data_IF_217004956769
#
_entry.id   IF_217004956769
#
_cell.length_a   1.000
_cell.length_b   1.000
_cell.length_c   1.000
_cell.angle_alpha   90.00
_cell.angle_beta   90.00
_cell.angle_gamma   90.00
#
_symmetry.space_group_name_H-M   'P 1'
#
loop_
_entity.id
_entity.type
_entity.pdbx_description
1 polymer ?
#
# COMPACT_ATOMS: atom_id res chain seq x y z
N UNK A 1 -11.60 -1.49 21.37
CA UNK A 1 -12.61 -0.94 20.03
C UNK A 1 -13.28 -1.97 19.01
N UNK A 2 -14.36 -1.76 18.53
CA UNK A 2 -14.89 -2.44 17.20
C UNK A 2 -16.21 -1.54 16.97
N UNK A 3 -15.97 -1.67 15.28
CA UNK A 3 -17.08 -1.24 14.64
C UNK A 3 -18.19 -1.99 14.62
N UNK A 4 -19.31 -1.66 14.63
CA UNK A 4 -20.49 -2.30 14.57
C UNK A 4 -21.27 -2.07 13.20
N UNK A 5 -21.60 -1.06 12.53
CA UNK A 5 -21.74 -0.79 11.57
C UNK A 5 -21.44 0.90 11.06
N UNK A 6 -21.29 0.55 9.59
CA UNK A 6 -21.05 1.87 9.17
C UNK A 6 -22.37 2.25 8.21
N UNK A 7 -22.83 3.66 8.02
CA UNK A 7 -23.73 3.96 6.96
C UNK A 7 -22.79 5.25 6.10
N UNK A 8 -22.81 5.26 4.83
CA UNK A 8 -22.01 6.25 4.21
C UNK A 8 -23.72 6.48 3.21
N UNK A 9 -23.53 7.77 2.56
CA UNK A 9 -24.51 8.86 2.03
C UNK A 9 -23.83 10.00 1.41
N UNK A 10 -23.59 9.42 -0.37
CA UNK A 10 -23.41 10.44 -0.95
C UNK A 10 -22.29 10.77 -1.22
N UNK A 11 -21.11 9.82 -0.46
CA UNK A 11 -19.50 10.13 0.05
C UNK A 11 -18.89 8.65 -0.79
N UNK A 12 -17.71 8.92 -1.81
CA UNK A 12 -16.73 8.25 -2.16
C UNK A 12 -17.28 7.55 -3.66
N UNK A 13 -18.00 6.42 -3.84
CA UNK A 13 -18.67 6.00 -5.05
C UNK A 13 -19.75 5.42 -4.63
N UNK A 14 -20.62 5.71 -3.65
CA UNK A 14 -21.62 5.73 -3.48
C UNK A 14 -22.71 6.21 -2.89
N UNK A 15 -23.98 6.29 -3.34
CA UNK A 15 -25.09 7.08 -2.90
C UNK A 15 -25.63 6.63 -1.51
N UNK A 16 -26.04 5.26 -1.38
CA UNK A 16 -25.84 5.21 -0.05
C UNK A 16 -25.63 3.45 0.42
N UNK A 17 -24.92 3.62 1.35
CA UNK A 17 -23.59 2.31 1.71
C UNK A 17 -23.72 1.92 3.34
N UNK A 18 -25.27 0.86 3.65
CA UNK A 18 -24.96 -0.11 5.19
C UNK A 18 -24.40 -1.18 5.09
N UNK A 19 -23.16 -1.30 6.32
CA UNK A 19 -22.00 -2.58 6.00
C UNK A 19 -22.51 -2.32 7.72
N UNK A 20 -22.44 -3.84 8.26
CA UNK A 20 -22.38 -4.29 9.82
C UNK A 20 -21.49 -5.42 9.45
N UNK A 21 -20.04 -5.04 10.96
CA UNK A 21 -18.93 -6.06 10.61
C UNK A 21 -19.15 -6.63 12.08
N UNK A 22 -18.42 -8.02 12.16
CA UNK A 22 -18.48 -9.08 13.26
C UNK A 22 -17.40 -8.49 13.54
N UNK A 23 -17.10 -8.81 15.23
CA UNK A 23 -15.88 -8.58 16.31
C UNK A 23 -14.56 -8.93 15.66
N UNK A 24 -14.61 -10.04 15.06
CA UNK A 24 -13.13 -10.71 14.78
C UNK A 24 -12.62 -10.00 13.31
N UNK A 25 -12.93 -10.84 12.26
CA UNK A 25 -12.53 -10.50 10.86
C UNK A 25 -13.29 -10.25 10.00
N UNK A 26 -13.49 -9.56 9.23
CA UNK A 26 -14.56 -8.86 8.12
C UNK A 26 -13.33 -8.98 6.41
N UNK A 27 -14.24 -9.44 5.66
CA UNK A 27 -13.21 -9.60 4.24
C UNK A 27 -14.29 -8.76 3.25
N UNK A 28 -13.69 -7.44 2.95
CA UNK A 28 -14.40 -6.78 2.28
C UNK A 28 -13.94 -7.79 0.59
N UNK A 29 -14.75 -8.16 -0.27
CA UNK A 29 -14.59 -8.79 -1.62
C UNK A 29 -15.09 -7.99 -2.61
N UNK A 30 -14.38 -7.73 -3.81
CA UNK A 30 -15.24 -7.31 -4.98
C UNK A 30 -13.66 -7.14 -5.96
N UNK A 31 -14.35 -7.03 -7.25
CA UNK A 31 -13.46 -6.47 -8.56
C UNK A 31 -12.46 -4.87 -8.20
N UNK A 32 -11.85 -4.68 -8.95
CA UNK A 32 -10.79 -4.16 -9.27
C UNK A 32 -11.60 -2.53 -9.79
N UNK A 33 -11.49 -0.97 -8.26
CA UNK A 33 -12.07 -0.37 -8.64
C UNK A 33 -13.86 0.05 -8.05
N UNK A 34 -14.14 -1.12 -7.71
CA UNK A 34 -15.03 -1.24 -6.94
C UNK A 34 -15.44 0.01 -5.71
N UNK A 35 -14.02 0.22 -4.94
CA UNK A 35 -14.15 1.23 -3.86
C UNK A 35 -13.66 0.16 -2.35
N UNK A 36 -13.34 -0.71 -2.71
CA UNK A 36 -12.63 -1.30 -1.25
C UNK A 36 -11.41 -0.46 -0.35
N UNK A 37 -10.31 -0.28 -0.95
CA UNK A 37 -9.64 0.99 -0.71
C UNK A 37 -9.93 1.91 -0.16
N UNK A 38 -11.05 2.48 -1.18
CA UNK A 38 -11.70 3.60 -0.91
C UNK A 38 -12.62 4.22 0.69
N UNK A 39 -13.43 2.42 0.79
CA UNK A 39 -14.56 2.45 2.25
C UNK A 39 -12.90 2.19 3.17
N UNK A 40 -11.84 1.64 3.30
CA UNK A 40 -11.10 1.69 4.60
C UNK A 40 -10.40 3.03 4.39
N UNK A 41 -10.45 3.75 3.65
CA UNK A 41 -9.72 5.35 3.68
C UNK A 41 -10.93 5.90 4.62
N UNK A 42 -12.08 5.91 4.25
CA UNK A 42 -13.29 6.65 4.32
C UNK A 42 -13.62 5.92 5.99
N UNK A 43 -13.83 4.73 6.31
CA UNK A 43 -13.42 4.25 7.58
C UNK A 43 -12.12 5.00 8.61
N UNK A 44 -11.18 5.33 8.39
CA UNK A 44 -9.96 5.47 9.11
C UNK A 44 -10.25 6.88 9.21
N UNK A 45 -10.63 7.99 8.52
CA UNK A 45 -10.69 9.32 8.23
C UNK A 45 -11.63 9.68 9.39
N UNK A 46 -12.57 8.86 10.00
CA UNK A 46 -13.60 8.86 10.92
C UNK A 46 -12.52 9.00 12.54
N UNK A 47 -11.71 8.50 12.63
CA UNK A 47 -10.34 8.39 14.34
C UNK A 47 -9.24 9.70 13.70
N UNK A 48 -9.02 9.77 12.22
CA UNK A 48 -7.73 10.65 11.67
C UNK A 48 -8.77 12.09 10.72
N UNK A 49 -8.04 13.19 11.21
CA UNK A 49 -7.82 14.44 10.53
C UNK A 49 -8.95 15.36 9.41
N UNK A 50 -9.48 15.82 9.29
CA UNK A 50 -10.02 16.72 8.41
C UNK A 50 -10.00 16.93 6.93
N UNK A 51 -8.06 16.82 6.93
CA UNK A 51 -7.29 16.94 5.81
C UNK A 51 -7.21 15.54 4.79
N UNK A 52 -7.80 14.74 5.13
CA UNK A 52 -7.68 13.01 4.67
C UNK A 52 -8.58 12.97 3.17
N UNK A 53 -9.60 13.58 3.25
CA UNK A 53 -10.58 13.48 1.96
C UNK A 53 -10.85 15.09 1.83
N UNK A 54 -10.56 15.50 0.50
CA UNK A 54 -11.16 16.85 -0.12
C UNK A 54 -12.71 16.42 -0.80
N UNK A 55 -13.60 16.73 -0.18
CA UNK A 55 -14.77 16.68 -0.63
C UNK A 55 -15.17 18.17 -1.72
N UNK A 56 -15.09 17.75 -2.62
CA UNK A 56 -15.34 19.22 -3.51
C UNK A 56 -16.76 19.22 -3.96
N UNK A 57 -17.88 18.53 -4.00
CA UNK A 57 -19.42 19.08 -4.27
C UNK A 57 -19.84 20.37 -3.51
N UNK A 58 -20.37 21.35 -3.70
CA UNK A 58 -20.71 22.91 -3.67
C UNK A 58 -21.96 22.28 -2.95
N UNK A 59 -22.61 21.00 -3.71
CA UNK A 59 -24.19 21.24 -3.92
C UNK A 59 -25.14 20.85 -2.98
N UNK A 60 -24.24 19.26 -3.03
CA UNK A 60 -24.58 17.94 -2.12
C UNK A 60 -23.94 17.91 -0.47
N UNK A 61 -24.62 17.89 0.21
CA UNK A 61 -24.65 17.31 1.44
C UNK A 61 -24.24 15.05 1.37
N UNK A 62 -23.31 14.91 1.81
CA UNK A 62 -22.60 13.73 2.25
C UNK A 62 -22.33 13.19 3.99
N UNK A 63 -22.55 12.44 4.12
CA UNK A 63 -22.04 11.65 5.32
C UNK A 63 -21.68 10.17 5.27
N UNK A 64 -20.89 9.96 6.74
CA UNK A 64 -20.52 8.65 6.95
C UNK A 64 -20.93 8.76 8.69
N UNK A 65 -21.21 7.60 9.07
CA UNK A 65 -21.75 7.43 10.54
C UNK A 65 -21.35 6.28 10.56
N UNK A 66 -20.65 5.97 11.85
CA UNK A 66 -20.42 4.66 12.44
C UNK A 66 -20.81 4.61 13.85
N UNK A 67 -21.24 3.05 13.87
CA UNK A 67 -21.47 2.37 15.31
C UNK A 67 -19.94 1.66 15.79
N UNK A 68 -19.46 2.42 17.40
CA UNK A 68 -18.58 1.63 17.41
C UNK A 68 -18.66 1.54 19.42
N UNK A 69 -18.17 -0.12 19.53
CA UNK A 69 -17.73 -0.08 21.26
C UNK A 69 -16.64 -0.16 20.93
N UNK A 70 -16.37 1.08 22.09
CA UNK A 70 -15.10 1.04 23.00
C UNK A 70 -15.33 -0.13 24.18
N UNK A 71 -14.41 -0.79 24.94
CA UNK A 71 -14.99 -1.18 26.26
C UNK A 71 -14.99 -0.50 27.45
N UNK A 72 -15.61 0.76 27.66
CA UNK A 72 -16.12 1.84 28.39
C UNK A 72 -17.77 1.57 27.83
N UNK A 73 -17.94 2.10 26.77
CA UNK A 73 -19.31 2.57 26.38
C UNK A 73 -19.50 2.25 24.76
N UNK A 74 -20.63 2.30 24.11
CA UNK A 74 -21.33 2.57 22.98
C UNK A 74 -20.65 4.16 22.65
N UNK A 75 -20.55 4.02 21.19
CA UNK A 75 -19.89 5.95 20.90
C UNK A 75 -20.52 5.52 19.16
N UNK A 76 -21.15 6.37 18.62
CA UNK A 76 -21.65 7.06 17.42
C UNK A 76 -20.95 8.20 16.57
N UNK A 77 -19.94 8.09 15.72
CA UNK A 77 -19.45 8.91 14.83
C UNK A 77 -20.09 9.24 13.97
N UNK A 78 -20.51 10.24 13.53
CA UNK A 78 -21.27 10.98 11.96
C UNK A 78 -20.36 12.04 11.89
N UNK A 79 -19.68 12.03 10.48
CA UNK A 79 -18.98 13.11 9.61
C UNK A 79 -19.79 13.69 8.41
N UNK A 80 -20.24 14.82 8.34
CA UNK A 80 -20.55 15.25 7.40
C UNK A 80 -19.91 16.84 6.68
N UNK A 81 -20.48 16.07 5.38
CA UNK A 81 -19.43 16.92 4.13
C UNK A 81 -20.14 17.55 3.55
N UNK A 82 -20.15 19.01 3.55
CA UNK A 82 -20.73 20.46 2.71
C UNK A 82 -19.84 21.28 2.62
N UNK A 83 -20.28 21.71 1.22
CA UNK A 83 -19.59 23.20 0.54
C UNK A 83 -17.91 23.20 0.77
N UNK A 84 -17.35 21.81 0.67
CA UNK A 84 -16.04 21.70 0.76
C UNK A 84 -15.22 21.77 2.23
N UNK A 85 -16.25 21.86 3.07
CA UNK A 85 -15.37 21.20 4.78
C UNK A 85 -16.35 19.94 5.13
N UNK A 86 -15.73 19.84 6.48
CA UNK A 86 -15.85 18.64 6.91
C UNK A 86 -16.29 18.83 8.04
N UNK A 87 -16.87 18.27 9.26
CA UNK A 87 -17.05 18.29 10.21
C UNK A 87 -17.77 17.13 11.64
N UNK A 88 -17.66 16.88 12.51
CA UNK A 88 -18.56 15.50 13.43
C UNK A 88 -19.63 16.67 13.75
N UNK A 89 -20.44 15.91 13.34
CA UNK A 89 -21.98 15.93 13.73
C UNK A 89 -22.26 15.32 15.30
N UNK A 90 -21.95 16.62 16.43
CA UNK A 90 -22.26 16.69 17.77
C UNK A 90 -23.81 16.54 18.13
N UNK A 91 -24.35 15.81 18.69
CA UNK A 91 -26.09 16.40 19.56
C UNK A 91 -25.99 17.04 20.89
N UNK A 92 -25.01 17.00 21.28
CA UNK A 92 -24.81 17.07 22.84
C UNK A 92 -22.85 17.28 23.39
N UNK A 93 -22.72 18.24 24.83
CA UNK A 93 -21.85 18.21 25.35
C UNK A 93 -21.15 16.62 25.62
N UNK A 94 -21.91 15.50 26.05
CA UNK A 94 -21.39 14.48 26.33
C UNK A 94 -20.88 13.72 25.13
N UNK A 95 -21.43 13.95 23.66
CA UNK A 95 -21.07 13.45 22.36
C UNK A 95 -19.53 13.56 22.35
N UNK A 96 -19.10 14.94 22.46
CA UNK A 96 -18.06 15.77 22.57
C UNK A 96 -17.25 14.90 23.39
N UNK A 97 -17.49 15.25 24.36
CA UNK A 97 -16.14 14.62 25.44
C UNK A 97 -15.95 13.01 25.29
N UNK A 98 -16.86 12.14 24.33
CA UNK A 98 -16.69 10.66 24.06
C UNK A 98 -15.60 11.14 22.97
N UNK A 99 -15.85 11.66 22.01
CA UNK A 99 -15.32 11.65 20.48
C UNK A 99 -13.77 12.27 21.22
N UNK A 100 -13.26 13.05 21.94
CA UNK A 100 -12.31 13.53 23.08
C UNK A 100 -11.51 12.69 23.79
N UNK A 101 -12.38 11.55 23.97
CA UNK A 101 -11.62 10.27 24.74
C UNK A 101 -10.91 9.16 23.89
N UNK A 102 -11.44 9.42 22.42
CA UNK A 102 -11.32 8.54 21.80
C UNK A 102 -9.44 7.92 21.27
N UNK A 103 -9.36 6.71 21.48
CA UNK A 103 -8.12 6.60 21.32
C UNK A 103 -8.11 6.02 20.03
N UNK A 104 -7.23 7.09 18.71
CA UNK A 104 -7.38 7.36 17.72
C UNK A 104 -6.15 6.43 17.17
N UNK A 105 -4.73 5.85 18.67
CA UNK A 105 -3.57 5.56 18.26
C UNK A 105 -3.72 3.73 18.68
N UNK A 106 -5.66 3.71 18.52
CA UNK A 106 -5.54 2.25 18.54
C UNK A 106 -6.23 1.72 17.14
N UNK A 107 -6.39 2.64 16.23
CA UNK A 107 -7.17 2.51 14.89
C UNK A 107 -5.69 2.41 13.82
N UNK A 108 -5.46 1.46 13.12
CA UNK A 108 -3.98 1.34 12.29
C UNK A 108 -4.85 0.97 10.90
N UNK A 109 -3.98 1.53 9.61
CA UNK A 109 -4.05 1.09 8.27
C UNK A 109 -3.01 0.94 7.79
N UNK A 110 -3.14 -0.30 6.79
CA UNK A 110 -1.85 -0.82 6.59
C UNK A 110 -2.39 -1.31 4.86
N UNK A 111 -1.53 -1.22 3.98
CA UNK A 111 -1.43 -1.93 2.82
C UNK A 111 -0.49 -2.98 2.38
N UNK A 112 -0.50 -4.14 2.09
CA UNK A 112 0.37 -5.27 2.17
C UNK A 112 0.89 -5.04 0.76
N UNK A 113 0.55 -4.41 -0.05
CA UNK A 113 1.28 -3.31 -1.50
C UNK A 113 2.90 -2.64 -0.66
N UNK A 114 2.36 -1.86 0.34
CA UNK A 114 3.29 -0.92 0.39
C UNK A 114 4.30 -1.55 1.87
N UNK A 115 4.22 -3.09 2.39
CA UNK A 115 4.58 -3.41 4.06
C UNK A 115 6.18 -3.59 3.07
N UNK A 116 6.39 -4.30 2.08
CA UNK A 116 7.68 -4.99 1.83
C UNK A 116 9.18 -3.63 1.30
N UNK A 117 8.13 -2.33 1.42
CA UNK A 117 9.17 -1.22 1.13
C UNK A 117 9.14 -0.48 2.22
N UNK A 118 8.28 -0.47 2.55
CA UNK A 118 8.64 0.51 3.80
C UNK A 118 9.45 0.12 5.51
N UNK A 119 10.09 -1.01 5.49
CA UNK A 119 10.78 -1.29 6.26
C UNK A 119 11.82 -2.96 5.91
N UNK A 120 12.93 -2.60 5.92
CA UNK A 120 14.06 -3.81 5.60
C UNK A 120 13.73 -5.06 6.33
N UNK A 121 13.44 -6.31 6.23
CA UNK A 121 13.65 -7.59 6.83
C UNK A 121 14.93 -8.02 7.96
N UNK A 122 14.64 -8.11 8.93
CA UNK A 122 15.01 -8.10 10.15
C UNK A 122 15.41 -9.33 10.79
N UNK A 123 16.44 -9.80 11.66
CA UNK A 123 16.19 -11.01 12.73
C UNK A 123 14.94 -10.37 13.93
N UNK A 124 15.19 -9.19 13.98
CA UNK A 124 13.57 -9.31 14.99
C UNK A 124 12.62 -9.68 15.01
N UNK A 125 11.63 -8.70 13.31
CA UNK A 125 10.67 -9.27 12.43
C UNK A 125 10.13 -10.62 12.46
N UNK A 126 11.67 -11.22 12.36
CA UNK A 126 11.33 -13.05 12.22
C UNK A 126 10.83 -13.42 13.61
N UNK A 127 12.01 -12.99 14.79
CA UNK A 127 11.88 -13.32 15.98
C UNK A 127 10.03 -13.32 17.15
N UNK A 128 9.81 -11.85 16.14
CA UNK A 128 8.35 -11.46 16.27
C UNK A 128 7.20 -12.35 15.72
N UNK A 129 7.42 -12.86 14.77
CA UNK A 129 6.92 -13.30 13.96
C UNK A 129 6.44 -15.07 14.36
N UNK A 130 7.75 -15.54 14.77
CA UNK A 130 7.70 -16.91 15.24
C UNK A 130 6.96 -16.65 17.12
N UNK A 131 6.99 -15.70 17.49
CA UNK A 131 6.78 -15.52 18.98
C UNK A 131 5.26 -15.45 18.98
N UNK A 132 4.53 -14.53 17.86
CA UNK A 132 3.07 -14.56 17.42
C UNK A 132 2.56 -16.48 17.31
N UNK A 133 3.69 -17.10 15.88
CA UNK A 133 2.93 -17.90 15.77
C UNK A 133 3.10 -19.18 17.06
N UNK A 134 3.36 -19.04 17.83
CA UNK A 134 3.57 -19.59 18.96
C UNK A 134 2.49 -19.40 20.14
N UNK A 135 2.48 -18.53 20.24
CA UNK A 135 1.08 -17.78 20.84
C UNK A 135 0.06 -18.04 20.30
N UNK A 136 -0.44 -18.19 19.19
CA UNK A 136 -1.74 -18.83 18.51
C UNK A 136 -1.69 -20.05 17.74
N UNK A 137 -0.86 -21.22 18.81
CA UNK A 137 -0.52 -22.23 18.06
C UNK A 137 -0.77 -22.77 16.67
N UNK A 138 0.19 -22.02 15.50
CA UNK A 138 0.24 -22.12 14.55
C UNK A 138 1.62 -22.13 13.74
N UNK A 139 2.57 -22.81 14.56
CA UNK A 139 4.43 -22.75 14.30
C UNK A 139 4.29 -24.22 13.02
N UNK A 140 3.39 -25.17 12.81
CA UNK A 140 3.88 -26.23 12.09
C UNK A 140 3.27 -25.51 10.90
N UNK A 141 2.22 -24.44 10.83
CA UNK A 141 1.71 -24.42 9.28
C UNK A 141 2.41 -23.09 8.40
N UNK A 142 3.38 -23.27 9.32
CA UNK A 142 4.73 -22.26 8.47
C UNK A 142 5.79 -22.20 8.33
N UNK A 143 6.47 -23.09 6.85
CA UNK A 143 8.00 -23.13 6.92
C UNK A 143 8.58 -22.14 6.91
N UNK A 144 8.68 -20.92 7.71
CA UNK A 144 9.57 -19.73 7.83
C UNK A 144 10.82 -20.52 8.00
N UNK A 145 11.19 -21.37 7.76
CA UNK A 145 12.92 -22.31 7.50
C UNK A 145 13.80 -20.86 6.61
N UNK A 146 14.64 -20.59 7.49
CA UNK A 146 15.76 -19.65 6.79
C UNK A 146 17.15 -20.22 7.08
N UNK A 147 17.08 -21.20 5.95
CA UNK A 147 18.85 -21.77 5.93
C UNK A 147 19.49 -20.88 4.97
N UNK A 148 20.24 -19.79 5.30
CA UNK A 148 21.34 -19.05 4.70
C UNK A 148 20.83 -17.75 5.00
N UNK A 149 21.18 -17.02 3.82
CA UNK A 149 20.81 -15.52 3.44
C UNK A 149 19.78 -15.08 2.85
N UNK A 150 18.69 -16.67 2.20
CA UNK A 150 17.89 -15.68 1.28
C UNK A 150 16.33 -16.25 1.70
N UNK A 151 15.49 -14.79 1.56
CA UNK A 151 14.12 -15.15 1.38
C UNK A 151 13.76 -14.86 0.46
N UNK A 152 12.70 -15.14 0.23
CA UNK A 152 11.99 -14.68 -1.65
C UNK A 152 10.82 -13.82 -0.71
N UNK A 153 10.34 -12.94 -1.85
CA UNK A 153 9.61 -11.43 -1.43
C UNK A 153 8.51 -12.35 -0.94
N UNK A 154 7.44 -13.18 -1.06
CA UNK A 154 6.50 -13.57 -0.82
C UNK A 154 6.81 -14.28 0.72
N UNK A 155 7.69 -14.81 0.93
CA UNK A 155 7.93 -15.13 2.67
C UNK A 155 8.31 -13.45 3.26
N UNK A 156 9.08 -13.10 2.61
CA UNK A 156 9.05 -11.47 3.61
C UNK A 156 7.95 -11.23 3.94
N UNK A 157 7.02 -10.58 3.02
CA UNK A 157 5.72 -10.47 3.28
C UNK A 157 5.15 -10.59 4.08
N UNK A 158 5.09 -12.55 4.45
CA UNK A 158 4.27 -13.25 5.66
C UNK A 158 5.03 -12.60 6.62
N UNK A 159 6.46 -12.71 7.01
CA UNK A 159 7.14 -12.39 7.97
C UNK A 159 6.57 -11.03 8.44
N UNK A 160 6.36 -9.92 7.37
CA UNK A 160 6.02 -8.68 8.02
C UNK A 160 4.73 -8.52 8.22
N UNK A 161 3.73 -9.27 7.89
CA UNK A 161 2.21 -9.37 8.11
C UNK A 161 2.77 -10.20 9.15
N UNK A 162 3.18 -11.09 9.90
CA UNK A 162 2.99 -11.21 11.57
C UNK A 162 4.14 -10.47 12.14
N UNK A 163 4.55 -10.10 11.82
CA UNK A 163 4.81 -9.13 12.40
C UNK A 163 4.25 -7.96 12.87
N UNK A 164 3.78 -7.31 12.03
CA UNK A 164 3.18 -6.34 12.42
C UNK A 164 1.97 -6.73 13.12
N UNK A 165 0.94 -7.94 12.85
CA UNK A 165 0.01 -8.73 14.20
C UNK A 165 0.56 -8.75 15.43
N UNK A 166 1.62 -8.93 15.60
CA UNK A 166 2.50 -8.95 16.76
C UNK A 166 2.67 -7.74 17.39
N UNK A 167 2.78 -6.40 16.65
CA UNK A 167 2.85 -5.59 17.33
C UNK A 167 2.10 -4.86 17.72
N UNK A 168 0.63 -5.23 17.04
CA UNK A 168 -0.61 -4.32 17.30
C UNK A 168 -0.91 -4.61 18.93
N UNK A 169 -1.31 -3.46 19.42
CA UNK A 169 -2.32 -3.81 20.76
C UNK A 169 -3.10 -4.42 20.78
N UNK A 170 -3.60 -5.61 22.03
CA UNK A 170 -5.04 -5.50 21.77
C UNK A 170 -5.93 -4.22 22.32
N UNK A 171 -7.35 -4.72 22.10
CA UNK A 171 -8.86 -3.57 22.11
C UNK A 171 -8.34 -2.94 21.09
N UNK A 172 -7.59 -3.18 19.48
CA UNK A 172 -7.32 -2.47 18.26
C UNK A 172 -8.31 -2.83 17.02
N UNK A 173 -8.29 -1.73 16.38
CA UNK A 173 -9.13 -1.82 14.49
C UNK A 173 -8.05 -2.29 14.11
N UNK A 174 -7.69 -2.97 12.91
CA UNK A 174 -6.63 -2.98 11.88
C UNK A 174 -7.23 -3.29 10.87
N UNK A 175 -7.31 -2.23 9.41
CA UNK A 175 -7.17 -2.03 8.22
C UNK A 175 -6.69 -2.12 7.31
N UNK A 176 -6.41 -3.25 6.90
CA UNK A 176 -5.76 -4.39 5.84
C UNK A 176 -6.23 -4.02 4.32
N UNK A 177 -5.83 -3.39 3.51
CA UNK A 177 -5.57 -3.38 2.05
C UNK A 177 -4.69 -4.08 1.25
N UNK A 178 -5.28 -5.08 0.26
CA UNK A 178 -4.79 -6.40 -0.21
C UNK A 178 -3.76 -6.68 0.46
N UNK A 179 -3.93 -7.04 1.99
CA UNK A 179 -2.41 -7.69 2.52
C UNK A 179 -1.74 -9.20 1.68
N UNK A 180 -2.77 -9.83 0.92
CA UNK A 180 -2.32 -11.08 0.76
C UNK A 180 -2.00 -10.89 -0.99
N UNK A 181 -1.74 -9.35 -1.39
CA UNK A 181 -1.19 -9.65 -2.60
C UNK A 181 -0.09 -9.94 -3.23
N UNK A 182 1.28 -11.01 -2.65
CA UNK A 182 1.99 -11.60 -2.50
C UNK A 182 2.53 -12.67 -2.15
N UNK A 183 0.99 -13.31 -1.59
CA UNK A 183 1.34 -14.49 -0.78
C UNK A 183 0.19 -15.52 -1.85
N UNK A 184 0.66 -16.50 -1.90
CA UNK A 184 -0.19 -18.11 -2.22
C UNK A 184 -1.50 -18.34 -1.34
N UNK A 185 -2.67 -19.08 -1.98
CA UNK A 185 -3.74 -19.08 -1.54
C UNK A 185 -3.59 -19.94 0.05
N UNK A 186 -2.64 -20.97 0.24
CA UNK A 186 -2.11 -21.63 0.89
C UNK A 186 -2.06 -20.82 2.35
N UNK A 187 -0.66 -19.95 1.61
CA UNK A 187 -0.16 -19.01 3.03
C UNK A 187 -1.35 -18.48 3.56
N UNK A 188 -2.06 -17.44 2.53
CA UNK A 188 -3.09 -16.85 2.98
C UNK A 188 -4.55 -17.67 3.96
N UNK A 189 -4.53 -18.45 3.34
CA UNK A 189 -5.53 -19.28 3.82
C UNK A 189 -4.58 -19.08 5.88
N UNK A 190 -3.69 -19.43 6.10
CA UNK A 190 -2.68 -19.70 7.30
C UNK A 190 -2.37 -18.87 8.01
N UNK A 191 -2.81 -17.72 7.12
CA UNK A 191 -2.69 -15.75 7.63
C UNK A 191 -3.99 -15.29 8.19
N UNK A 192 -5.15 -16.09 7.00
CA UNK A 192 -6.25 -15.49 8.18
C UNK A 192 -6.69 -16.40 9.36
N UNK A 193 -6.28 -17.88 9.52
CA UNK A 193 -6.58 -18.44 10.76
C UNK A 193 -5.55 -17.77 11.74
N UNK A 194 -4.98 -17.24 11.26
CA UNK A 194 -3.82 -16.25 12.90
C UNK A 194 -4.44 -15.30 13.09
N UNK A 195 -4.90 -14.54 12.18
CA UNK A 195 -5.65 -13.47 12.41
C UNK A 195 -7.39 -13.65 13.47
N UNK A 196 -7.90 -14.85 12.66
CA UNK A 196 -8.90 -15.45 13.95
C UNK A 196 -8.45 -15.47 15.36
N UNK A 197 -7.37 -16.22 15.38
CA UNK A 197 -7.19 -16.56 17.07
C UNK A 197 -6.38 -15.46 17.67
N UNK A 198 -6.35 -14.11 17.04
CA UNK A 198 -6.23 -13.19 18.06
C UNK A 198 -7.09 -12.56 18.72
N UNK A 199 -6.82 -12.34 20.08
CA UNK A 199 -7.95 -11.74 21.01
C UNK A 199 -7.69 -10.42 21.05
N UNK A 200 -9.04 -9.95 20.92
CA UNK A 200 -9.64 -8.40 21.25
C UNK A 200 -9.14 -7.21 20.05
N UNK A 201 -9.00 -7.95 19.12
CA UNK A 201 -8.48 -7.28 17.94
C UNK A 201 -9.40 -7.25 16.38
N UNK A 202 -10.02 -6.03 16.05
CA UNK A 202 -11.00 -6.63 14.58
C UNK A 202 -9.94 -6.20 13.61
N UNK A 203 -10.41 -7.10 12.69
CA UNK A 203 -9.47 -7.11 11.59
C UNK A 203 -10.50 -6.53 10.57
N UNK A 204 -10.62 -5.45 9.67
CA UNK A 204 -11.08 -5.09 8.31
C UNK A 204 -10.31 -5.25 7.20
N UNK A 205 -10.25 -6.30 6.83
CA UNK A 205 -9.57 -6.59 5.04
C UNK A 205 -10.05 -6.47 3.88
N UNK A 206 -9.32 -6.36 2.58
CA UNK A 206 -9.16 -5.84 1.36
C UNK A 206 -9.13 -7.14 0.57
N UNK A 207 -9.83 -7.84 -0.01
CA UNK A 207 -9.30 -8.77 -1.21
C UNK A 207 -9.50 -8.72 -2.59
N UNK A 208 -9.73 -9.04 -3.47
CA UNK A 208 -10.15 -9.01 -5.01
C UNK A 208 -10.44 -10.57 -5.26
N UNK A 209 -10.02 -11.69 -4.49
CA UNK A 209 -10.57 -12.93 -4.57
C UNK A 209 -11.72 -13.08 -4.22
N UNK A 210 -12.86 -14.00 -4.63
CA UNK A 210 -13.72 -14.08 -4.63
C UNK A 210 -13.45 -15.76 -3.96
N UNK A 211 -13.27 -15.92 -2.85
CA UNK A 211 -13.59 -17.02 -2.20
C UNK A 211 -14.79 -17.29 -1.72
N UNK A 212 -15.15 -18.55 -1.24
CA UNK A 212 -16.42 -19.01 -0.52
C UNK A 212 -15.35 -19.40 0.81
N UNK A 213 -16.03 -18.52 1.97
CA UNK A 213 -15.12 -18.42 3.43
C UNK A 213 -16.28 -18.56 4.48
N UNK A 214 -15.80 -19.21 5.52
CA UNK A 214 -17.08 -18.99 6.11
C UNK A 214 -17.18 -18.00 7.31
N UNK A 215 -16.51 -16.90 6.90
CA UNK A 215 -16.16 -15.78 7.79
C UNK A 215 -17.41 -14.70 6.75
N UNK A 216 -17.37 -13.55 7.78
CA UNK A 216 -18.02 -12.60 7.34
C UNK A 216 -17.37 -11.56 5.72
N UNK A 217 -18.02 -11.74 4.90
CA UNK A 217 -17.53 -11.59 3.49
C UNK A 217 -18.49 -10.58 3.27
N UNK A 218 -17.81 -9.06 3.05
CA UNK A 218 -18.99 -8.22 2.70
C UNK A 218 -18.43 -8.11 1.00
N UNK A 219 -19.50 -8.27 0.45
CA UNK A 219 -19.39 -8.10 -1.34
C UNK A 219 -19.99 -6.77 -1.52
N UNK A 220 -18.59 -5.72 -2.04
CA UNK A 220 -18.70 -4.46 -2.63
C UNK A 220 -19.29 -4.89 -4.13
N UNK A 221 -20.07 -4.47 -4.61
CA UNK A 221 -20.82 -4.38 -5.94
C UNK A 221 -20.90 -2.95 -6.87
N UNK A 222 -20.16 -2.85 -7.54
CA UNK A 222 -20.67 -0.84 -8.18
C UNK A 222 -21.88 -0.66 -8.26
N UNK A 223 -22.23 0.25 -7.45
CA UNK A 223 -23.77 0.30 -7.37
C UNK A 223 -24.26 1.78 -8.38
N UNK A 224 -23.12 2.75 -8.89
CA UNK A 224 -23.55 3.64 -9.75
C UNK A 224 -22.89 3.27 -11.22
N UNK A 225 -23.52 3.69 -12.28
CA UNK A 225 -23.24 4.07 -13.52
C UNK A 225 -22.63 4.96 -14.00
N UNK A 226 -23.28 6.05 -13.49
CA UNK A 226 -22.81 7.58 -13.85
C UNK A 226 -22.07 7.92 -12.34
N UNK A 227 -20.77 8.19 -12.63
CA UNK A 227 -19.77 8.40 -11.60
C UNK A 227 -20.64 9.95 -11.10
N UNK A 228 -21.00 9.77 -9.74
CA UNK A 228 -20.83 10.92 -9.08
C UNK A 228 -19.94 12.24 -9.35
N UNK A 229 -19.98 13.03 -9.95
CA UNK A 229 -18.42 14.05 -10.49
C UNK A 229 -17.88 14.94 -9.68
N UNK A 230 -17.55 14.08 -8.35
CA UNK A 230 -16.47 14.55 -7.36
C UNK A 230 -16.56 13.53 -6.29
N UNK A 231 -15.47 12.93 -6.90
CA UNK A 231 -14.45 11.93 -6.56
C UNK A 231 -13.64 12.67 -5.12
N UNK A 232 -13.98 12.18 -4.01
CA UNK A 232 -13.10 12.57 -2.92
C UNK A 232 -12.04 12.33 -3.28
N UNK A 233 -10.87 13.41 -3.32
CA UNK A 233 -9.90 13.27 -3.27
C UNK A 233 -8.96 12.72 -1.91
N UNK A 234 -8.49 11.57 -1.73
CA UNK A 234 -7.44 11.03 -0.78
C UNK A 234 -6.65 11.17 -0.97
N UNK A 235 -5.89 11.35 0.54
CA UNK A 235 -4.79 11.41 0.60
C UNK A 235 -3.68 10.65 1.14
N UNK A 236 -4.06 9.52 0.24
CA UNK A 236 -3.79 7.62 0.39
C UNK A 236 -1.94 8.02 1.21
N UNK A 237 -1.28 8.88 0.51
CA UNK A 237 -0.18 9.46 1.19
C UNK A 237 -0.06 9.19 3.04
N UNK A 238 -0.72 10.12 2.94
CA UNK A 238 -0.97 11.03 4.35
C UNK A 238 -2.06 9.71 4.80
N UNK A 239 -2.15 8.81 4.82
CA UNK A 239 -2.89 7.25 5.45
C UNK A 239 -1.90 6.34 5.30
N UNK A 240 -1.59 5.81 4.56
CA UNK A 240 -0.06 4.85 4.68
C UNK A 240 1.49 5.06 4.97
N UNK A 241 1.79 6.07 5.30
CA UNK A 241 2.72 6.59 5.72
C UNK A 241 2.79 6.99 6.93
N UNK A 242 2.12 7.08 7.96
CA UNK A 242 2.34 8.02 8.82
C UNK A 242 1.93 6.82 10.07
N UNK A 243 1.28 5.58 10.05
CA UNK A 243 1.10 4.17 11.03
C UNK A 243 2.53 3.51 10.92
N UNK A 244 3.04 3.05 9.77
CA UNK A 244 3.79 2.35 9.75
C UNK A 244 5.65 2.51 10.57
N UNK A 245 5.39 3.87 9.96
CA UNK A 245 6.89 4.16 10.62
C UNK A 245 6.77 4.55 12.17
N UNK A 246 5.64 4.63 12.36
CA UNK A 246 5.15 5.00 14.09
C UNK A 246 5.91 3.43 14.89
N UNK A 247 5.01 2.77 14.37
CA UNK A 247 4.84 1.20 15.05
C UNK A 247 6.01 0.80 14.79
N UNK A 248 6.91 0.82 13.47
CA UNK A 248 8.53 0.29 13.85
C UNK A 248 9.78 0.89 14.32
N UNK A 249 9.44 1.90 14.00
CA UNK A 249 10.24 3.59 14.96
C UNK A 249 11.34 2.34 16.16
N UNK A 250 10.65 2.04 16.76
CA UNK A 250 11.15 1.11 17.89
C UNK A 250 12.22 0.46 17.55
N UNK A 251 12.11 -0.24 16.82
CA UNK A 251 12.54 -1.36 15.74
C UNK A 251 14.21 -1.25 15.26
N UNK A 252 14.20 0.23 14.23
CA UNK A 252 15.60 0.59 13.97
C UNK A 252 17.01 0.35 14.57
N UNK A 253 17.04 0.27 16.10
CA UNK A 253 17.79 0.41 17.13
C UNK A 253 19.04 -1.18 16.13
N UNK A 254 20.34 -1.40 15.71
CA UNK A 254 20.89 -1.63 14.93
C UNK A 254 21.28 -2.65 16.28
N UNK A 255 20.66 -4.18 15.82
CA UNK A 255 20.67 -5.62 16.53
C UNK A 255 21.77 -6.31 15.42
N UNK A 256 22.82 -6.50 15.16
CA UNK A 256 23.82 -7.23 14.28
C UNK A 256 23.03 -8.77 13.54
N UNK A 257 22.43 -8.20 13.03
CA UNK A 257 21.28 -9.60 12.60
C UNK A 257 22.30 -9.54 10.92
N UNK A 258 21.86 -11.17 10.80
CA UNK A 258 22.32 -11.75 9.58
C UNK A 258 21.74 -10.88 8.07
N UNK A 259 22.12 -10.10 7.41
CA UNK A 259 21.36 -9.84 6.42
C UNK A 259 20.26 -10.35 5.55
N UNK A 260 19.37 -10.49 5.17
CA UNK A 260 18.49 -11.30 4.50
C UNK A 260 18.17 -10.66 3.18
N UNK A 261 18.84 -11.69 1.88
CA UNK A 261 18.99 -11.07 0.50
C UNK A 261 17.57 -11.50 -0.11
N UNK A 262 16.94 -10.85 -1.04
CA UNK A 262 15.75 -10.49 -1.59
C UNK A 262 16.27 -11.43 -2.90
N UNK A 263 17.55 -11.59 -3.63
CA UNK A 263 17.73 -11.97 -4.78
C UNK A 263 18.99 -12.98 -4.30
N UNK A 264 19.10 -13.88 -4.96
CA UNK A 264 20.21 -14.63 -5.62
C UNK A 264 20.71 -14.82 -7.49
N UNK A 265 22.10 -14.81 -6.97
CA UNK A 265 22.75 -14.72 -8.43
C UNK A 265 22.59 -15.88 -9.60
N UNK A 266 21.75 -15.30 -10.64
CA UNK A 266 21.43 -16.54 -11.73
C UNK A 266 19.81 -17.26 -11.41
N UNK A 267 19.37 -17.11 -9.91
CA UNK A 267 17.99 -17.88 -9.93
C UNK A 267 16.84 -16.60 -10.42
N UNK A 268 16.23 -17.71 -10.52
CA UNK A 268 14.26 -16.88 -11.33
C UNK A 268 14.08 -16.34 -9.98
N UNK A 269 13.42 -15.12 -10.52
CA UNK A 269 12.10 -14.33 -9.51
C UNK A 269 10.83 -14.65 -9.88
N UNK A 270 10.21 -15.54 -8.63
CA UNK A 270 9.23 -16.08 -8.79
C UNK A 270 8.41 -15.17 -9.33
N UNK A 271 7.94 -13.89 -8.98
CA UNK A 271 7.52 -12.77 -8.80
C UNK A 271 7.06 -12.68 -10.71
N UNK A 272 5.91 -12.51 -11.15
CA UNK A 272 5.80 -12.63 -12.39
C UNK A 272 5.81 -10.84 -12.81
N UNK A 273 5.93 -10.72 -14.05
CA UNK A 273 6.04 -9.16 -14.75
C UNK A 273 4.43 -9.09 -14.56
N UNK A 274 4.40 -7.47 -13.96
CA UNK A 274 2.46 -7.54 -13.77
C UNK A 274 2.84 -6.04 -14.42
N UNK A 275 1.46 -5.05 -14.89
CA UNK A 275 1.56 -3.74 -14.75
C UNK A 275 2.49 -3.10 -14.01
N UNK A 276 2.46 -3.38 -12.61
CA UNK A 276 3.50 -2.63 -12.18
C UNK A 276 4.61 -3.15 -11.51
N UNK A 277 4.99 -3.84 -12.41
CA UNK A 277 6.54 -4.19 -11.72
C UNK A 277 6.94 -4.45 -13.86
N UNK A 278 8.44 -3.69 -13.47
CA UNK A 278 9.01 -3.75 -14.37
C UNK A 278 10.42 -4.53 -14.91
N UNK A 279 10.96 -5.08 -15.34
CA UNK A 279 12.11 -6.07 -15.14
C UNK A 279 13.08 -5.16 -16.41
N UNK A 280 14.57 -4.77 -15.84
CA UNK A 280 15.43 -4.24 -16.90
C UNK A 280 16.68 -4.96 -16.92
N UNK A 281 17.55 -5.22 -17.51
CA UNK A 281 19.04 -5.59 -17.94
C UNK A 281 20.11 -4.64 -17.95
N UNK A 282 21.12 -4.44 -17.30
CA UNK A 282 21.98 -3.81 -17.83
C UNK A 282 22.79 -4.60 -18.52
N UNK A 283 22.65 -4.14 -20.03
CA UNK A 283 23.67 -4.79 -21.15
C UNK A 283 24.90 -3.98 -21.51
N UNK A 284 25.35 -2.63 -20.66
CA UNK A 284 25.94 -1.86 -21.82
C UNK A 284 26.95 -1.44 -20.42
N UNK A 285 28.09 -0.27 -20.95
CA UNK A 285 29.10 -0.27 -19.91
C UNK A 285 28.67 1.19 -19.24
N UNK A 286 27.60 1.59 -19.03
CA UNK A 286 27.22 2.65 -18.20
C UNK A 286 25.44 2.23 -17.40
N UNK A 287 25.80 1.57 -16.34
CA UNK A 287 24.97 1.13 -15.73
C UNK A 287 24.28 2.60 -15.09
N UNK A 288 24.70 3.88 -14.48
CA UNK A 288 24.23 4.52 -14.03
C UNK A 288 23.01 5.31 -14.93
N UNK A 289 23.46 5.77 -15.32
CA UNK A 289 23.13 6.70 -16.71
C UNK A 289 21.92 5.99 -17.47
N UNK A 290 22.10 4.11 -17.31
CA UNK A 290 21.08 3.37 -17.87
C UNK A 290 20.01 3.68 -17.30
N UNK A 291 19.83 3.35 -15.97
CA UNK A 291 18.88 3.49 -14.66
C UNK A 291 18.12 5.14 -14.86
N UNK A 292 19.49 5.84 -14.50
CA UNK A 292 18.76 7.58 -14.06
C UNK A 292 17.55 7.54 -15.63
N UNK A 293 17.93 7.79 -17.05
CA UNK A 293 17.47 8.24 -18.56
C UNK A 293 16.31 7.13 -18.35
N UNK A 294 16.34 5.60 -17.85
CA UNK A 294 14.97 5.17 -18.35
C UNK A 294 14.05 5.09 -16.94
N UNK A 295 14.38 5.40 -15.40
CA UNK A 295 13.72 5.55 -14.41
C UNK A 295 13.11 6.79 -14.56
N UNK A 296 13.35 7.99 -15.60
CA UNK A 296 12.28 9.41 -15.35
C UNK A 296 11.42 9.08 -16.27
N UNK A 297 11.53 8.16 -17.53
CA UNK A 297 10.78 7.86 -18.07
C UNK A 297 9.38 6.69 -17.32
N UNK A 298 9.75 6.02 -16.75
CA UNK A 298 8.52 5.02 -16.12
C UNK A 298 8.44 5.51 -15.19
N UNK A 299 8.46 6.26 -13.80
CA UNK A 299 8.53 7.69 -13.55
C UNK A 299 7.00 8.13 -13.79
N UNK A 300 7.27 8.89 -14.60
CA UNK A 300 6.40 9.83 -15.22
C UNK A 300 5.64 8.69 -15.53
N UNK A 301 5.01 7.72 -16.40
CA UNK A 301 4.77 6.92 -16.73
C UNK A 301 3.66 6.11 -15.70
N UNK A 302 4.26 5.78 -14.42
CA UNK A 302 3.53 4.95 -13.24
C UNK A 302 2.43 6.56 -12.48
N UNK A 303 3.46 7.67 -12.39
CA UNK A 303 2.45 8.82 -11.79
C UNK A 303 1.41 9.10 -12.68
N UNK A 304 1.73 9.06 -14.28
CA UNK A 304 0.08 9.24 -15.16
C UNK A 304 -0.80 7.76 -15.14
N UNK A 305 0.00 6.80 -14.37
CA UNK A 305 -1.09 5.55 -14.87
C UNK A 305 -2.60 5.70 -14.36
N UNK A 306 -3.81 5.43 -14.74
CA UNK A 306 -5.31 5.64 -14.07
C UNK A 306 -5.08 4.52 -12.62
N UNK A 307 -4.11 3.59 -12.81
CA UNK A 307 -4.45 3.14 -11.55
C UNK A 307 -3.37 3.01 -10.37
N UNK A 308 -4.63 3.11 -9.49
CA UNK A 308 -3.47 3.87 -7.80
C UNK A 308 -3.01 2.41 -7.49
N UNK A 309 -1.36 2.58 -7.01
CA UNK A 309 -0.64 1.54 -6.58
C UNK A 309 0.81 1.51 -6.42
N UNK A 310 1.72 0.98 -6.28
CA UNK A 310 3.22 0.96 -6.54
C UNK A 310 3.66 0.44 -7.53
N UNK A 311 4.42 1.29 -8.56
CA UNK A 311 4.61 0.82 -9.52
C UNK A 311 6.45 0.37 -9.37
N UNK A 312 7.18 -0.50 -10.17
CA UNK A 312 8.45 -0.64 -9.62
C UNK A 312 8.91 -1.02 -10.88
N UNK A 313 10.14 -0.46 -11.09
CA UNK A 313 11.38 -0.45 -11.73
C UNK A 313 12.60 -1.28 -11.28
N UNK A 314 12.73 -2.89 -11.51
CA UNK A 314 13.86 -3.21 -11.27
C UNK A 314 15.13 -3.26 -12.00
N UNK A 315 16.42 -3.39 -11.90
CA UNK A 315 17.32 -3.51 -12.58
C UNK A 315 18.27 -4.54 -12.49
N UNK A 316 18.86 -5.25 -13.31
CA UNK A 316 19.72 -6.55 -12.53
C UNK A 316 19.18 -7.53 -12.68
N UNK A 317 17.90 -7.33 -13.34
CA UNK A 317 17.55 -8.89 -13.75
C UNK A 317 16.98 -9.08 -14.99
N UNK A 318 16.90 -10.00 -15.42
CA UNK A 318 16.58 -9.99 -17.03
C UNK A 318 15.33 -10.34 -17.46
N UNK A 319 14.93 -10.21 -19.08
CA UNK A 319 13.39 -9.96 -19.32
C UNK A 319 12.79 -11.72 -19.04
N UNK A 320 14.22 -13.01 -18.99
CA UNK A 320 13.72 -14.45 -18.27
C UNK A 320 13.55 -14.09 -16.94
N UNK A 321 13.44 -13.23 -16.24
CA UNK A 321 13.19 -13.33 -14.79
C UNK A 321 14.60 -13.73 -13.96
N UNK A 322 16.04 -13.41 -14.92
CA UNK A 322 16.94 -14.08 -14.27
C UNK A 322 18.14 -13.09 -13.63
N UNK A 323 18.38 -13.24 -12.09
CA UNK A 323 18.79 -12.55 -11.85
C UNK A 323 20.68 -12.07 -11.80
N UNK A 324 20.83 -11.01 -12.71
CA UNK A 324 22.37 -10.48 -13.06
C UNK A 324 22.42 -9.73 -12.47
N UNK A 325 21.90 -8.80 -11.65
CA UNK A 325 22.71 -7.60 -10.49
C UNK A 325 23.22 -6.72 -11.69
N UNK A 326 23.93 -5.61 -10.71
CA UNK A 326 24.76 -4.09 -11.47
C UNK A 326 25.44 -4.00 -10.31
N UNK A 327 26.90 -3.89 -11.01
CA UNK A 327 27.84 -3.76 -10.19
C UNK A 327 27.83 -2.05 -10.23
N UNK A 328 27.80 -1.75 -8.65
CA UNK A 328 27.73 -0.41 -8.05
C UNK A 328 28.69 -0.01 -6.96
N UNK A 329 29.32 0.90 -6.79
CA UNK A 329 30.17 1.52 -5.86
C UNK A 329 29.06 1.66 -4.78
N UNK A 330 29.25 2.39 -3.66
CA UNK A 330 28.51 3.09 -2.36
C UNK A 330 28.27 4.65 -3.51
N UNK A 331 29.38 5.26 -3.96
CA UNK A 331 29.38 6.96 -4.60
C UNK A 331 27.83 6.34 -5.72
N UNK A 332 27.92 5.39 -6.61
CA UNK A 332 27.41 5.12 -7.47
C UNK A 332 25.96 4.95 -6.64
N UNK A 333 25.40 4.28 -5.49
CA UNK A 333 24.49 4.57 -5.04
C UNK A 333 23.82 5.86 -5.00
N UNK A 334 24.84 6.67 -4.28
CA UNK A 334 24.50 7.58 -4.00
C UNK A 334 24.44 9.01 -5.35
N UNK A 335 25.24 8.84 -6.32
CA UNK A 335 24.61 9.15 -7.63
C UNK A 335 23.30 8.99 -8.18
N UNK A 336 23.27 7.99 -8.38
CA UNK A 336 21.65 7.27 -8.43
C UNK A 336 20.69 8.07 -7.92
N UNK A 337 20.37 7.38 -6.59
CA UNK A 337 19.58 8.34 -5.48
C UNK A 337 19.24 9.76 -5.98
N UNK A 338 20.08 10.70 -5.81
CA UNK A 338 20.30 11.97 -6.22
C UNK A 338 19.41 12.68 -7.35
N UNK A 339 20.17 11.58 -8.36
CA UNK A 339 19.82 12.09 -9.95
C UNK A 339 18.91 12.02 -10.32
N UNK A 340 17.94 11.02 -9.44
CA UNK A 340 16.86 10.33 -9.69
C UNK A 340 15.37 11.55 -8.93
N UNK A 341 15.99 11.63 -7.36
CA UNK A 341 15.22 13.05 -7.24
C UNK A 341 15.22 13.83 -7.69
N UNK A 342 16.65 14.34 -8.34
CA UNK A 342 16.51 15.99 -9.08
C UNK A 342 15.57 15.63 -10.17
N UNK A 343 15.90 14.57 -11.15
CA UNK A 343 14.83 14.37 -12.14
C UNK A 343 13.57 14.91 -12.25
N UNK A 344 12.98 13.98 -10.82
CA UNK A 344 11.55 14.06 -10.38
C UNK A 344 10.90 15.61 -9.95
N UNK A 345 11.92 16.40 -9.33
CA UNK A 345 11.95 17.56 -8.80
C UNK A 345 11.67 18.39 -10.16
N UNK A 346 12.21 17.90 -11.10
CA UNK A 346 12.32 18.68 -12.30
C UNK A 346 10.68 18.48 -13.35
N UNK A 347 9.52 17.53 -13.16
CA UNK A 347 8.78 17.26 -13.18
C UNK A 347 7.72 18.40 -13.40
N UNK A 348 6.79 18.79 -14.47
CA UNK A 348 5.91 19.26 -14.48
C UNK A 348 4.84 18.84 -14.74
N UNK A 349 3.48 19.44 -14.00
CA UNK A 349 3.41 19.71 -12.95
C UNK A 349 4.81 19.44 -11.93
N UNK A 350 4.92 20.47 -10.46
CA UNK A 350 6.01 19.57 -9.43
C UNK A 350 5.27 18.36 -9.08
N UNK A 351 6.67 17.32 -8.66
CA UNK A 351 6.48 16.42 -8.23
C UNK A 351 7.52 16.06 -7.41
N UNK A 352 6.72 16.04 -5.69
CA UNK A 352 7.99 15.70 -4.95
C UNK A 352 8.97 14.38 -5.02
N UNK A 353 10.22 14.29 -4.48
CA UNK A 353 10.63 13.56 -4.95
C UNK A 353 10.46 12.31 -3.61
N UNK A 354 9.70 12.66 -2.78
CA UNK A 354 8.96 11.64 -1.59
C UNK A 354 7.97 10.28 -2.05
N UNK A 355 7.67 10.42 -3.30
CA UNK A 355 6.62 9.73 -3.87
C UNK A 355 7.54 8.60 -4.52
N UNK A 356 9.23 8.58 -5.11
CA UNK A 356 10.08 7.97 -4.97
C UNK A 356 11.04 7.28 -3.96
N UNK A 357 11.13 6.04 -4.25
CA UNK A 357 12.34 5.45 -3.11
C UNK A 357 13.33 4.41 -3.78
N UNK A 358 14.47 4.68 -3.87
CA UNK A 358 15.28 4.36 -4.55
C UNK A 358 16.14 3.24 -3.41
N UNK A 359 15.78 2.07 -3.92
CA UNK A 359 16.58 0.80 -2.85
C UNK A 359 17.45 -0.21 -3.91
N UNK A 360 18.67 -0.76 -3.21
CA UNK A 360 19.79 -1.27 -3.36
C UNK A 360 20.08 -2.47 -2.75
N UNK A 361 19.40 -3.37 -3.24
CA UNK A 361 18.98 -5.01 -2.30
C UNK A 361 20.51 -6.01 -3.21
N UNK A 362 20.93 -6.06 -1.85
CA UNK A 362 22.35 -7.06 -1.86
C UNK A 362 21.67 -8.57 -2.53
N UNK A 363 22.20 -8.89 -3.53
CA UNK A 363 22.42 -10.15 -3.93
C UNK A 363 23.55 -11.21 -3.49
N UNK A 364 22.99 -12.11 -2.90
CA UNK A 364 24.32 -13.43 -2.63
C UNK A 364 23.97 -14.22 -3.48
N UNK A 365 25.19 -15.19 -3.48
CA UNK A 365 25.30 -16.70 -4.12
C UNK A 365 25.99 -17.15 -3.32
N UNK A 366 25.40 -18.29 -2.97
CA UNK A 366 24.68 -19.81 -2.31
C UNK A 366 24.30 -18.69 -0.82
N UNK A 367 25.39 -18.72 0.13
CA UNK A 367 25.57 -18.37 1.19
C UNK A 367 26.24 -17.21 1.47
N UNK A 368 26.69 -16.49 0.90
CA UNK A 368 27.52 -15.26 0.98
C UNK A 368 27.25 -13.72 -0.08
N UNK A 369 27.03 -12.52 0.84
CA UNK A 369 26.31 -11.42 0.13
C UNK A 369 27.63 -11.35 -0.89
N UNK A 370 27.46 -11.00 -2.31
CA UNK A 370 28.44 -10.33 -3.00
C UNK A 370 28.73 -9.06 -3.07
N UNK A 371 29.75 -8.81 -2.75
CA UNK A 371 30.12 -7.09 -2.60
C UNK A 371 29.97 -6.27 -3.86
N UNK A 372 29.71 -5.27 -3.78
CA UNK A 372 29.18 -4.40 -5.02
C UNK A 372 28.41 -4.88 -6.16
N UNK A 373 27.38 -5.94 -5.39
CA UNK A 373 26.57 -6.22 -7.09
C UNK A 373 25.13 -6.14 -6.26
N UNK A 374 24.15 -5.38 -7.11
CA UNK A 374 23.06 -4.96 -6.42
C UNK A 374 21.80 -5.45 -7.50
N UNK A 375 20.49 -5.83 -7.04
CA UNK A 375 19.44 -5.54 -7.99
C UNK A 375 19.03 -3.87 -7.69
N UNK A 376 18.59 -2.99 -8.08
CA UNK A 376 18.29 -1.43 -7.79
C UNK A 376 16.85 -1.66 -8.21
N UNK A 377 15.83 -1.36 -7.37
CA UNK A 377 14.47 -1.03 -7.62
C UNK A 377 14.40 0.12 -7.06
N UNK A 378 13.77 0.49 -8.26
CA UNK A 378 12.82 2.21 -8.26
C UNK A 378 11.50 2.01 -8.19
N UNK A 379 10.98 2.51 -6.46
CA UNK A 379 9.76 2.16 -6.04
C UNK A 379 8.95 3.50 -6.35
N UNK A 380 7.87 3.45 -7.32
CA UNK A 380 7.33 4.48 -7.56
C UNK A 380 5.98 4.52 -7.10
N UNK A 381 5.59 5.59 -6.00
CA UNK A 381 4.00 5.97 -5.11
C UNK A 381 3.37 6.31 -5.93
N UNK A 382 2.38 5.82 -6.61
CA UNK A 382 1.28 6.56 -7.38
C UNK A 382 -0.27 6.35 -7.19
N UNK A 383 -0.27 8.05 -7.75
CA UNK A 383 -2.28 8.02 -7.09
C UNK A 383 -2.62 8.57 -8.18
N UNK A 384 -3.95 8.01 -8.73
CA UNK A 384 -4.88 9.22 -9.59
C UNK A 384 -4.50 10.16 -9.26
N UNK A 385 -5.00 11.15 -10.63
CA UNK A 385 -4.97 12.62 -10.36
C UNK A 385 -5.17 12.78 -11.45
N UNK A 386 -6.20 14.13 -11.32
CA UNK A 386 -7.15 14.72 -12.65
C UNK A 386 -5.54 15.70 -13.32
N UNK A 387 -4.80 15.64 -13.56
CA UNK A 387 -3.34 16.14 -14.46
C UNK A 387 -2.97 14.83 -14.84
N UNK A 388 -1.78 15.61 -15.84
CA UNK A 388 -0.35 14.87 -16.28
C UNK A 388 0.57 15.31 -15.72
N UNK A 389 1.83 14.65 -15.57
CA UNK A 389 2.66 14.88 -15.39
C UNK A 389 3.75 14.89 -16.68
N UNK A 390 4.80 15.45 -16.88
CA UNK A 390 5.67 15.60 -17.78
C UNK A 390 7.14 15.58 -17.35
N UNK A 391 7.70 14.71 -17.69
CA UNK A 391 9.36 14.72 -17.68
C UNK A 391 9.67 15.80 -17.62
N UNK A 392 11.41 15.85 -17.19
CA UNK A 392 12.15 16.92 -17.50
C UNK A 392 12.41 17.87 -18.94
N UNK A 393 12.27 16.87 -19.80
CA UNK A 393 12.29 17.02 -21.11
C UNK A 393 11.25 17.70 -21.24
N UNK A 394 9.80 17.69 -20.39
CA UNK A 394 8.87 18.00 -21.11
C UNK A 394 7.69 17.12 -22.17
N UNK A 395 8.44 15.59 -22.18
CA UNK A 395 7.65 14.72 -22.78
C UNK A 395 6.09 13.53 -21.25
N UNK A 396 5.38 13.62 -22.15
CA UNK A 396 4.56 12.77 -21.43
C UNK A 396 4.44 10.96 -21.38
N UNK A 397 4.34 10.23 -20.91
CA UNK A 397 4.68 9.14 -20.61
C UNK A 397 3.16 8.48 -20.06
N UNK A 398 2.36 7.03 -20.36
CA UNK A 398 1.59 6.79 -19.47
C UNK A 398 1.78 5.29 -19.60
N UNK A 399 1.82 4.29 -18.03
CA UNK A 399 1.73 2.78 -18.30
C UNK A 399 0.38 2.36 -19.08
N UNK A 400 0.52 1.74 -19.39
CA UNK A 400 -0.61 0.58 -20.34
C UNK A 400 -0.06 -0.83 -19.95
N UNK A 401 -1.21 -2.15 -19.75
CA UNK A 401 -0.99 -3.50 -20.05
C UNK A 401 0.22 -3.47 -20.90
N UNK A 402 0.34 -2.66 -21.62
CA UNK A 402 1.47 -3.63 -22.74
C UNK A 402 2.84 -2.32 -22.74
N UNK A 403 3.04 -2.31 -21.69
CA UNK A 403 4.29 -1.47 -20.99
C UNK A 403 3.99 0.09 -21.27
N UNK A 404 4.79 0.90 -20.84
CA UNK A 404 4.66 2.28 -21.17
C UNK A 404 5.11 2.81 -22.94
N UNK A 405 3.70 3.73 -22.74
CA UNK A 405 3.56 4.85 -24.09
C UNK A 405 3.73 6.13 -23.97
N UNK A 406 4.59 6.87 -24.70
CA UNK A 406 4.72 8.16 -25.06
C UNK A 406 3.20 8.74 -25.53
N UNK A 407 2.95 9.77 -25.00
CA UNK A 407 1.37 10.62 -25.55
C UNK A 407 1.69 11.54 -26.28
N UNK A 408 1.54 11.37 -27.36
CA UNK A 408 1.27 12.66 -28.33
C UNK A 408 0.21 14.01 -27.83
N UNK A 409 -0.21 14.91 -28.46
CA UNK A 409 -0.90 16.01 -28.47
C UNK A 409 -2.10 15.29 -28.95
N UNK A 410 -3.00 14.46 -29.01
CA UNK A 410 -4.16 14.08 -29.69
C UNK A 410 -4.28 13.15 -28.00
N UNK A 411 -3.07 12.13 -27.62
CA UNK A 411 -3.45 11.45 -26.79
C UNK A 411 -3.71 12.15 -25.40
N UNK A 412 -2.60 13.18 -25.04
CA UNK A 412 -2.81 14.27 -24.18
C UNK A 412 -3.98 14.58 -23.80
N UNK A 413 -4.75 14.75 -24.96
CA UNK A 413 -5.90 15.57 -24.89
C UNK A 413 -7.39 14.52 -24.43
N UNK A 414 -7.24 13.19 -25.16
CA UNK A 414 -7.98 12.40 -24.67
C UNK A 414 -7.79 11.70 -23.66
N UNK A 415 -6.57 11.74 -22.99
CA UNK A 415 -6.23 11.22 -21.51
C UNK A 415 -6.86 12.01 -20.75
N UNK A 416 -6.65 13.63 -20.91
CA UNK A 416 -7.42 14.88 -19.87
C UNK A 416 -8.68 14.76 -19.76
N UNK A 417 -9.60 14.21 -20.79
CA UNK A 417 -10.69 14.03 -21.43
C UNK A 417 -11.32 13.18 -20.87
N UNK A 418 -10.70 11.64 -20.37
CA UNK A 418 -10.88 11.00 -19.94
C UNK A 418 -10.80 10.94 -18.07
N UNK A 419 -10.31 11.64 -17.75
CA UNK A 419 -10.09 12.00 -16.64
C UNK A 419 -11.39 13.00 -15.91
N UNK A 420 -11.72 13.82 -16.58
CA UNK A 420 -12.43 14.94 -16.14
C UNK A 420 -13.81 14.66 -16.25
N UNK A 421 -14.35 13.15 -17.19
CA UNK A 421 -15.29 12.74 -17.63
C UNK A 421 -15.88 10.96 -16.55
N UNK A 422 -14.32 11.01 -15.97
CA UNK A 422 -14.79 9.82 -15.08
C UNK A 422 -14.44 8.20 -15.30
N UNK A 423 -14.72 8.24 -17.00
CA UNK A 423 -13.95 6.88 -17.26
C UNK A 423 -13.14 6.25 -17.33
#
# INVERSE_FOLDING_TARGET
MIIDTVEISNLGLWENLFLKFDKSINIIQGENGVGKTTLLALLYSLFHDSGIIKFTNKNQEAYICMNLHDSKEKLVLKKVYKKGQSGYFVSSFADIKKIARMEENKVFIFSGEFLDYDCQLNTKMIKNAMKLLKNVDMERYFSLAYEGVYMSQGQQSVIQILNLLYLIPSNSIILLDAPFAKVDSKIRNNLIEVMKRLKDVQIILTTTITEETEENVIYLIRTCKDIISTRPQFDYNKIFKNNMKQIMRGQEKNEEGKIIVKYMLNQEVKETEKRNIEYKEIKGSSPINAIIDVAEIYINAFLNSRVVGIGTIKWGISDKRIVKGVKLSKDDQDVISRKIAERVGQMKPYVSSDCVEVIFQNIADESKIIEELYAVEVVVKSWTNDILFSTSKGEVYIKTEGGKKKLDAYGIQEELRGRLNGF
#
